data_IF_716527204987
#
_entry.id   IF_716527204987
#
_cell.length_a   1.000
_cell.length_b   1.000
_cell.length_c   1.000
_cell.angle_alpha   90.00
_cell.angle_beta   90.00
_cell.angle_gamma   90.00
#
_symmetry.space_group_name_H-M   'P 1'
#
loop_
_entity.id
_entity.type
_entity.pdbx_description
1 polymer ?
#
# COMPACT_ATOMS: atom_id res chain seq x y z
N UNK A 1 43.02 -7.91 17.68
CA UNK A 1 41.92 -6.79 17.43
C UNK A 1 42.23 -5.95 15.54
N UNK A 2 40.98 -6.46 15.14
CA UNK A 2 41.29 -6.35 13.74
C UNK A 2 39.58 -5.35 12.86
N UNK A 3 39.66 -4.24 13.47
CA UNK A 3 38.39 -3.80 12.59
C UNK A 3 38.23 -3.50 11.40
N UNK A 4 37.31 -4.33 10.69
CA UNK A 4 37.08 -4.06 9.48
C UNK A 4 35.74 -3.62 9.20
N UNK A 5 36.02 -1.82 8.89
CA UNK A 5 35.35 -1.21 8.72
C UNK A 5 34.80 -1.30 6.95
N UNK A 6 33.51 -0.65 6.55
CA UNK A 6 33.04 -0.45 5.36
C UNK A 6 32.57 -1.89 4.33
N UNK A 7 31.25 -2.74 4.67
CA UNK A 7 31.00 -1.77 3.39
C UNK A 7 29.47 -1.73 3.60
N UNK A 8 28.95 -0.40 3.75
CA UNK A 8 27.61 -0.12 3.72
C UNK A 8 26.59 -0.80 3.05
N UNK A 9 25.86 -1.60 3.08
CA UNK A 9 24.97 -2.56 2.29
C UNK A 9 23.92 -1.89 2.53
N UNK A 10 23.67 -0.74 1.22
CA UNK A 10 23.36 -0.34 0.82
C UNK A 10 22.33 -1.11 -0.11
N UNK A 11 20.81 -1.09 0.50
CA UNK A 11 19.73 -2.13 0.10
C UNK A 11 19.90 -2.40 -0.95
N UNK A 12 20.00 -3.33 -1.80
CA UNK A 12 20.02 -4.13 -3.30
C UNK A 12 18.73 -3.39 -3.63
N UNK A 13 18.54 -2.61 -5.01
CA UNK A 13 17.42 -2.93 -5.78
C UNK A 13 16.69 -3.71 -5.40
N UNK A 14 15.19 -3.88 -4.79
CA UNK A 14 14.55 -5.07 -4.59
C UNK A 14 13.84 -5.37 -6.19
N UNK A 15 14.28 -6.86 -6.43
CA UNK A 15 14.12 -7.83 -7.38
C UNK A 15 12.46 -7.68 -7.65
N UNK A 16 12.24 -7.36 -9.21
CA UNK A 16 10.40 -7.37 -9.42
C UNK A 16 10.09 -8.60 -8.76
N UNK A 17 10.74 -9.96 -8.73
CA UNK A 17 10.07 -10.91 -8.19
C UNK A 17 9.70 -10.51 -6.46
N UNK A 18 10.46 -10.13 -5.92
CA UNK A 18 10.59 -9.35 -4.48
C UNK A 18 9.72 -8.70 -4.33
N UNK A 19 9.39 -7.64 -5.06
CA UNK A 19 8.20 -6.58 -5.13
C UNK A 19 6.59 -7.17 -5.47
N UNK A 20 6.66 -8.07 -6.22
CA UNK A 20 5.78 -8.52 -6.68
C UNK A 20 5.30 -10.04 -4.77
N UNK A 21 5.87 -9.90 -4.64
CA UNK A 21 6.00 -11.15 -3.06
C UNK A 21 5.34 -10.33 -2.43
N UNK A 22 5.56 -8.70 -1.91
CA UNK A 22 5.24 -7.82 -1.33
C UNK A 22 4.23 -7.45 -1.50
N UNK A 23 3.33 -7.41 -2.80
CA UNK A 23 2.45 -6.82 -2.95
C UNK A 23 1.24 -7.94 -2.71
N UNK A 24 1.61 -8.64 -3.36
CA UNK A 24 0.48 -10.31 -2.68
C UNK A 24 0.42 -10.63 -0.99
N UNK A 25 1.87 -10.17 -0.25
CA UNK A 25 1.26 -10.31 1.20
C UNK A 25 0.52 -9.06 1.47
N UNK A 26 0.48 -7.65 0.83
CA UNK A 26 0.03 -6.54 1.62
C UNK A 26 -1.61 -6.61 0.92
N UNK A 27 -1.83 -7.13 -0.27
CA UNK A 27 -2.94 -7.64 -0.44
C UNK A 27 -4.00 -8.24 0.31
N UNK A 28 -3.50 -9.62 0.35
CA UNK A 28 -3.51 -10.38 1.32
C UNK A 28 -4.38 -10.36 2.46
N UNK A 29 -3.19 -9.26 3.54
CA UNK A 29 -3.35 -8.71 4.40
C UNK A 29 -4.82 -7.59 4.39
N UNK A 30 -4.62 -6.75 3.27
CA UNK A 30 -5.84 -5.93 3.01
C UNK A 30 -7.02 -6.64 2.75
N UNK A 31 -7.05 -8.31 2.46
CA UNK A 31 -8.38 -9.20 1.91
C UNK A 31 -8.64 -9.56 3.52
N UNK A 32 -7.79 -10.23 4.25
CA UNK A 32 -8.02 -10.51 5.46
C UNK A 32 -8.30 -9.77 6.53
N UNK A 33 -7.86 -8.64 7.00
CA UNK A 33 -8.11 -7.64 7.82
C UNK A 33 -8.31 -6.21 7.85
N UNK A 34 -7.51 -5.76 6.74
CA UNK A 34 -7.01 -4.48 6.59
C UNK A 34 -7.66 -3.47 5.74
N UNK A 35 -8.86 -4.04 4.61
CA UNK A 35 -9.39 -3.14 3.88
C UNK A 35 -10.27 -2.21 4.96
N UNK A 36 -10.97 -2.06 5.59
CA UNK A 36 -11.22 -1.36 6.48
C UNK A 36 -10.89 -0.42 7.27
N UNK A 37 -9.66 -1.19 7.90
CA UNK A 37 -8.90 -0.28 8.70
C UNK A 37 -8.06 1.03 8.16
N UNK A 38 -7.33 0.53 6.66
CA UNK A 38 -7.13 1.55 6.00
C UNK A 38 -7.84 2.42 5.61
N UNK A 39 -9.21 2.25 4.82
CA UNK A 39 -10.49 2.83 4.32
C UNK A 39 -11.08 4.08 5.48
N UNK A 40 -10.53 3.41 6.69
CA UNK A 40 -10.48 4.31 8.11
C UNK A 40 -10.02 5.49 8.06
N UNK A 41 -8.09 5.32 7.68
CA UNK A 41 -7.11 6.00 8.09
C UNK A 41 -7.34 6.91 6.92
N UNK A 42 -7.36 6.64 5.58
CA UNK A 42 -7.96 7.25 4.49
C UNK A 42 -8.91 8.30 5.08
N UNK A 43 -10.21 7.83 5.07
CA UNK A 43 -10.95 9.00 5.69
C UNK A 43 -10.37 10.04 6.00
N UNK A 44 -10.11 9.56 7.38
CA UNK A 44 -9.77 10.25 8.75
C UNK A 44 -8.61 11.61 7.72
N UNK A 45 -7.22 11.22 7.19
CA UNK A 45 -6.28 12.18 6.91
C UNK A 45 -6.75 12.62 5.89
N UNK A 46 -7.68 12.74 4.87
CA UNK A 46 -8.92 12.88 4.20
C UNK A 46 -9.43 14.49 4.80
N UNK A 47 -10.08 14.26 5.91
CA UNK A 47 -10.76 15.42 6.89
C UNK A 47 -9.69 16.36 7.52
N UNK A 48 -8.68 15.48 8.13
CA UNK A 48 -6.80 16.52 8.30
C UNK A 48 -6.81 17.24 7.70
N UNK A 49 -6.42 16.62 6.46
CA UNK A 49 -5.94 17.49 5.33
C UNK A 49 -7.05 18.67 4.52
N UNK A 50 -7.76 18.21 4.82
CA UNK A 50 -9.24 19.15 4.24
C UNK A 50 -9.48 20.39 5.28
N UNK A 51 -9.16 19.57 6.71
CA UNK A 51 -9.34 21.15 7.42
C UNK A 51 -8.34 22.08 7.59
N UNK A 52 -6.84 21.69 6.87
CA UNK A 52 -5.84 22.62 6.68
C UNK A 52 -5.53 22.84 5.38
N UNK A 53 -6.78 22.93 4.71
CA UNK A 53 -6.97 23.08 3.52
C UNK A 53 -5.76 22.69 2.24
N UNK A 54 -5.78 21.49 2.65
CA UNK A 54 -4.96 20.91 1.38
C UNK A 54 -5.00 19.86 0.59
N UNK A 55 -4.97 19.51 -1.11
CA UNK A 55 -5.42 19.42 -1.65
C UNK A 55 -5.58 18.07 -1.34
N UNK A 56 -6.80 17.05 -1.38
CA UNK A 56 -6.99 15.60 -0.87
C UNK A 56 -7.68 15.06 -1.89
N UNK A 57 -7.43 15.32 -3.52
CA UNK A 57 -8.01 14.28 -5.22
C UNK A 57 -7.29 13.36 -4.77
N UNK A 58 -5.78 13.20 -4.33
CA UNK A 58 -4.83 12.05 -4.65
C UNK A 58 -5.28 10.93 -3.42
N UNK A 59 -5.66 11.35 -2.56
CA UNK A 59 -5.74 10.45 -1.47
C UNK A 59 -7.57 9.56 -1.54
N UNK A 60 -8.43 10.92 -2.13
CA UNK A 60 -9.72 10.19 -2.47
C UNK A 60 -9.39 9.64 -3.55
N UNK A 61 -9.09 9.42 -4.73
CA UNK A 61 -8.86 8.58 -5.89
C UNK A 61 -8.53 6.99 -4.90
N UNK A 62 -7.14 7.45 -4.22
CA UNK A 62 -6.71 5.84 -3.72
C UNK A 62 -7.84 5.37 -2.48
N UNK A 63 -8.65 5.98 -2.04
CA UNK A 63 -9.83 5.43 -1.16
C UNK A 63 -10.89 5.02 -2.17
N UNK A 64 -11.52 5.63 -3.54
CA UNK A 64 -12.00 5.35 -4.49
C UNK A 64 -11.79 3.57 -4.83
N UNK A 65 -10.36 3.76 -5.24
CA UNK A 65 -10.00 2.52 -6.01
C UNK A 65 -10.06 1.27 -4.72
N UNK A 66 -9.73 1.40 -3.69
CA UNK A 66 -10.01 0.53 -2.54
C UNK A 66 -10.92 0.20 -2.33
N UNK A 67 -12.34 1.04 -2.12
CA UNK A 67 -13.67 0.37 -2.74
C UNK A 67 -13.93 -0.63 -3.33
N UNK A 68 -13.78 -0.08 -4.60
CA UNK A 68 -13.57 -1.10 -5.84
C UNK A 68 -13.39 -2.55 -5.35
N UNK A 69 -11.64 -2.11 -5.10
CA UNK A 69 -11.14 -3.58 -5.25
C UNK A 69 -11.38 -4.23 -3.75
N UNK A 70 -12.36 -3.72 -2.82
CA UNK A 70 -13.14 -4.48 -1.69
C UNK A 70 -14.36 -5.25 -2.56
N UNK A 71 -14.90 -4.53 -3.56
CA UNK A 71 -16.45 -5.01 -4.37
C UNK A 71 -15.84 -6.71 -5.09
N UNK A 72 -14.56 -6.25 -5.67
CA UNK A 72 -13.77 -7.30 -6.61
C UNK A 72 -13.81 -8.59 -5.24
N UNK A 73 -13.27 -8.10 -4.81
CA UNK A 73 -12.81 -9.45 -3.62
C UNK A 73 -14.28 -10.66 -3.50
N UNK A 74 -15.17 -9.16 -2.74
CA UNK A 74 -16.35 -10.24 -2.58
C UNK A 74 -17.23 -10.92 -3.45
N UNK A 75 -16.84 -9.95 -4.91
CA UNK A 75 -17.37 -10.91 -6.38
C UNK A 75 -16.02 -12.13 -6.71
N UNK A 76 -15.38 -12.40 -5.96
CA UNK A 76 -14.45 -13.69 -6.42
C UNK A 76 -13.68 -13.50 -7.44
N UNK A 77 -13.45 -11.89 -7.62
CA UNK A 77 -12.45 -11.22 -9.01
C UNK A 77 -11.28 -10.77 -8.17
N UNK A 78 -10.13 -11.92 -7.75
CA UNK A 78 -9.30 -11.82 -7.11
C UNK A 78 -8.15 -11.16 -7.52
N UNK A 79 -7.72 -11.71 -9.20
CA UNK A 79 -7.02 -11.26 -9.60
C UNK A 79 -6.82 -10.04 -10.33
N UNK A 80 -8.21 -9.45 -10.81
CA UNK A 80 -8.61 -8.10 -11.15
C UNK A 80 -8.62 -7.10 -10.12
N UNK A 81 -8.99 -7.67 -8.42
CA UNK A 81 -8.83 -6.48 -7.47
C UNK A 81 -7.47 -6.32 -7.13
N UNK A 82 -6.27 -7.79 -7.08
CA UNK A 82 -5.08 -7.60 -7.09
C UNK A 82 -4.21 -6.48 -8.10
N UNK A 83 -4.96 -6.19 -9.44
CA UNK A 83 -4.23 -5.26 -10.36
C UNK A 83 -4.57 -4.39 -10.44
N UNK A 84 -5.75 -3.47 -9.96
CA UNK A 84 -6.50 -2.40 -9.33
C UNK A 84 -5.70 -1.90 -8.10
N UNK A 85 -5.17 -3.07 -6.90
CA UNK A 85 -4.64 -2.49 -6.14
C UNK A 85 -3.28 -2.35 -6.11
N UNK A 86 -2.46 -3.26 -6.80
CA UNK A 86 -1.41 -2.49 -7.23
C UNK A 86 -0.97 -1.04 -8.61
N UNK A 87 -2.23 -0.82 -9.00
CA UNK A 87 -2.33 0.16 -10.06
C UNK A 87 -2.02 0.98 -8.71
N UNK A 88 -3.43 1.01 -7.95
CA UNK A 88 -3.33 2.58 -6.63
C UNK A 88 -2.41 2.78 -5.99
N UNK A 89 -1.75 1.01 -5.81
CA UNK A 89 0.18 1.52 -4.74
C UNK A 89 0.93 0.91 -5.52
N UNK A 90 1.57 1.88 -6.58
CA UNK A 90 2.79 1.03 -7.35
C UNK A 90 3.83 0.57 -6.16
N UNK A 91 4.24 1.20 -5.08
CA UNK A 91 4.91 0.27 -4.40
C UNK A 91 4.74 -0.31 -3.22
N UNK A 92 3.20 -1.15 -3.48
CA UNK A 92 2.32 -2.03 -2.63
C UNK A 92 2.43 -0.59 -1.34
N UNK A 93 1.32 -1.38 -0.21
CA UNK A 93 1.11 0.00 1.06
C UNK A 93 2.75 0.26 1.16
N UNK A 94 2.25 1.75 2.02
CA UNK A 94 3.35 2.59 2.37
C UNK A 94 4.12 2.18 3.85
N UNK A 95 3.05 1.08 4.18
CA UNK A 95 3.31 0.52 5.82
C UNK A 95 5.11 0.21 6.15
N UNK A 96 5.92 0.18 4.72
CA UNK A 96 7.04 -0.06 5.40
C UNK A 96 8.13 0.94 5.23
N UNK A 97 7.95 2.56 5.16
CA UNK A 97 8.59 3.30 5.42
C UNK A 97 8.92 3.87 6.61
N UNK A 98 8.40 3.67 7.78
CA UNK A 98 8.46 4.03 8.77
C UNK A 98 8.56 2.94 9.89
N UNK A 99 8.95 2.16 9.81
CA UNK A 99 9.10 1.41 11.72
C UNK A 99 10.59 1.08 11.62
#
# INVERSE_FOLDING_TARGET
>A
MSYALSSERYPKKPDVSYVSEICKKDFKKFRDNWGTVLMEHLSSLIKDLESKGIKTDLYTKQKDVLESVSELIKMDAEDVAFTQFTKAFPYCLPHRSRI
#
